data_IF_758854116106
#
_entry.id   IF_758854116106
#
_cell.length_a   1.000
_cell.length_b   1.000
_cell.length_c   1.000
_cell.angle_alpha   90.00
_cell.angle_beta   90.00
_cell.angle_gamma   90.00
#
_symmetry.space_group_name_H-M   'P 1'
#
loop_
_entity.id
_entity.type
_entity.pdbx_description
1 polymer ?
#
# COMPACT_ATOMS: atom_id res chain seq x y z
N UNK A 1 -15.88 16.81 -1.47
CA UNK A 1 -15.74 15.10 -1.54
C UNK A 1 -17.13 14.84 -1.57
N UNK A 2 -18.15 14.88 -1.15
CA UNK A 2 -19.73 14.94 -1.21
C UNK A 2 -19.73 13.83 -3.04
N UNK A 3 -19.67 15.26 -3.74
CA UNK A 3 -19.47 15.00 -5.40
C UNK A 3 -18.53 13.94 -5.96
N UNK A 4 -17.61 13.82 -5.36
CA UNK A 4 -16.42 12.74 -5.70
C UNK A 4 -17.12 11.24 -4.99
N UNK A 5 -17.62 11.46 -4.09
CA UNK A 5 -18.62 10.22 -3.29
C UNK A 5 -19.46 9.52 -4.34
N UNK A 6 -20.17 10.57 -4.94
CA UNK A 6 -21.71 10.44 -5.59
C UNK A 6 -21.12 9.92 -6.58
N UNK A 7 -20.43 10.62 -7.49
CA UNK A 7 -19.42 9.81 -8.95
C UNK A 7 -18.83 8.44 -8.67
N UNK A 8 -17.91 8.19 -7.70
CA UNK A 8 -17.59 6.94 -7.22
C UNK A 8 -18.35 5.74 -6.71
N UNK A 9 -19.91 6.34 -6.53
CA UNK A 9 -20.83 5.46 -6.51
C UNK A 9 -21.63 4.76 -7.58
N UNK A 10 -21.64 5.91 -8.34
CA UNK A 10 -22.07 5.88 -10.02
C UNK A 10 -21.45 5.22 -11.18
N UNK A 11 -20.07 5.24 -10.96
CA UNK A 11 -19.10 4.55 -11.48
C UNK A 11 -19.20 2.69 -10.81
N UNK A 12 -19.40 3.03 -9.99
CA UNK A 12 -19.35 1.62 -9.11
C UNK A 12 -20.63 0.70 -9.50
N UNK A 13 -22.12 1.07 -9.88
CA UNK A 13 -22.98 0.42 -10.39
C UNK A 13 -24.35 0.79 -8.72
N UNK A 14 -24.09 1.58 -8.34
CA UNK A 14 -24.53 2.10 -7.39
C UNK A 14 -24.31 1.15 -6.20
N UNK A 15 -23.03 0.16 -6.31
CA UNK A 15 -22.44 -0.33 -5.09
C UNK A 15 -21.48 0.70 -4.16
N UNK A 16 -21.76 0.90 -2.69
CA UNK A 16 -21.32 1.53 -1.75
C UNK A 16 -20.21 1.24 -1.12
N UNK A 17 -19.75 0.09 -1.77
CA UNK A 17 -18.06 -0.73 -1.31
C UNK A 17 -17.43 -0.36 -2.06
N UNK A 18 -16.51 0.18 -1.31
CA UNK A 18 -15.39 1.14 -2.28
C UNK A 18 -13.98 0.16 -2.02
N UNK A 19 -12.69 0.58 -2.41
CA UNK A 19 -11.25 0.41 -2.15
C UNK A 19 -10.60 2.31 -1.88
N UNK A 20 -9.85 1.90 -0.98
CA UNK A 20 -9.58 2.77 -0.32
C UNK A 20 -8.20 2.91 -0.15
N UNK A 21 -7.45 3.76 -1.33
CA UNK A 21 -5.53 3.74 -0.51
C UNK A 21 -5.53 5.11 0.18
N UNK A 22 -4.21 4.66 1.32
CA UNK A 22 -3.65 5.12 2.14
C UNK A 22 -3.07 5.25 1.75
N UNK A 23 -2.12 6.28 1.40
CA UNK A 23 -0.66 6.62 1.76
C UNK A 23 -0.50 8.07 2.56
N UNK A 24 0.73 7.90 3.08
CA UNK A 24 1.25 8.74 3.85
C UNK A 24 1.13 10.66 3.37
N UNK A 25 0.75 10.61 2.63
CA UNK A 25 0.82 11.85 1.68
C UNK A 25 -0.06 13.36 2.25
N UNK A 26 -1.07 12.63 2.97
CA UNK A 26 -1.57 13.39 3.91
C UNK A 26 -1.04 14.26 5.07
N UNK A 27 0.04 14.14 5.63
CA UNK A 27 0.73 14.29 6.68
C UNK A 27 1.47 15.48 6.16
N UNK A 28 1.73 15.94 4.80
CA UNK A 28 2.01 17.50 4.57
C UNK A 28 1.09 18.49 4.77
N UNK A 29 -0.53 17.80 4.87
CA UNK A 29 -1.29 19.36 4.51
C UNK A 29 -1.98 19.79 5.92
N UNK A 30 -0.69 20.16 6.97
CA UNK A 30 -0.89 20.71 8.30
C UNK A 30 -2.03 19.88 9.25
N UNK A 31 -2.72 19.12 8.97
CA UNK A 31 -4.02 18.53 9.65
C UNK A 31 -4.05 18.07 11.35
N UNK A 32 -2.47 17.96 11.63
CA UNK A 32 -2.17 17.78 13.45
C UNK A 32 -0.73 17.62 13.80
N UNK A 33 -0.49 19.07 14.18
CA UNK A 33 1.00 19.50 14.61
C UNK A 33 1.41 18.80 15.97
N UNK A 34 0.99 18.36 16.38
CA UNK A 34 1.76 17.21 17.85
C UNK A 34 1.89 15.84 18.06
N UNK A 35 1.77 14.90 17.48
CA UNK A 35 2.09 13.74 17.54
C UNK A 35 2.84 12.94 16.84
N UNK A 36 3.33 12.33 17.18
CA UNK A 36 4.88 11.11 16.24
C UNK A 36 3.50 10.92 14.83
N UNK A 37 4.72 10.89 13.71
CA UNK A 37 4.11 10.14 12.63
C UNK A 37 3.18 9.28 12.30
N UNK A 38 3.54 8.31 13.72
CA UNK A 38 2.55 6.58 13.31
C UNK A 38 1.69 6.76 14.30
N UNK A 39 1.18 7.52 15.20
CA UNK A 39 0.15 7.42 16.01
C UNK A 39 -0.93 8.70 15.26
N UNK A 40 -1.07 9.60 13.79
CA UNK A 40 -1.41 10.37 13.65
C UNK A 40 -1.96 9.33 12.35
N UNK A 41 -1.03 8.56 11.62
CA UNK A 41 -1.70 7.88 10.52
C UNK A 41 -3.00 6.81 10.86
N UNK A 42 -2.57 6.00 12.32
CA UNK A 42 -3.86 5.52 12.61
C UNK A 42 -4.91 6.45 12.72
N UNK A 43 -5.28 7.04 13.88
CA UNK A 43 -5.65 8.23 14.54
C UNK A 43 -7.01 8.39 13.09
N UNK A 44 -5.84 9.12 11.94
CA UNK A 44 -6.58 9.50 10.75
C UNK A 44 -7.12 8.69 9.94
N UNK A 45 -6.60 7.13 9.56
CA UNK A 45 -7.48 6.60 8.97
C UNK A 45 -8.51 5.78 9.27
N UNK A 46 -8.75 5.91 10.98
CA UNK A 46 -9.78 5.41 11.59
C UNK A 46 -11.25 6.69 11.55
N UNK A 47 -10.51 7.77 11.68
CA UNK A 47 -11.67 8.75 11.25
C UNK A 47 -11.78 8.99 9.72
N UNK A 48 -11.45 8.40 8.83
CA UNK A 48 -11.87 8.75 7.55
C UNK A 48 -13.04 7.67 7.42
N UNK A 49 -12.62 6.34 7.71
CA UNK A 49 -13.72 5.22 7.39
C UNK A 49 -14.63 5.35 8.48
N UNK A 50 -15.04 5.95 9.78
CA UNK A 50 -15.85 6.61 10.17
C UNK A 50 -16.87 7.66 9.51
N UNK A 51 -16.07 8.54 9.08
CA UNK A 51 -16.88 9.51 8.24
C UNK A 51 -17.59 9.58 7.02
N UNK A 52 -16.78 7.76 6.25
CA UNK A 52 -17.64 7.25 4.82
C UNK A 52 -18.83 7.15 5.56
N UNK A 53 -18.91 6.50 6.35
CA UNK A 53 -20.13 5.26 6.97
C UNK A 53 -21.12 6.33 7.30
N UNK A 54 -20.85 7.54 8.13
CA UNK A 54 -21.96 8.80 8.97
C UNK A 54 -22.16 9.28 7.79
N UNK A 55 -21.18 10.01 7.02
CA UNK A 55 -21.44 11.27 6.11
C UNK A 55 -22.79 10.63 4.57
N UNK A 56 -21.96 9.25 3.99
CA UNK A 56 -21.96 9.11 3.26
C UNK A 56 -22.70 7.65 2.99
N UNK A 57 -22.77 6.87 4.04
CA UNK A 57 -23.30 5.34 4.03
C UNK A 57 -22.40 4.63 2.97
N UNK A 58 -20.88 5.21 2.91
CA UNK A 58 -20.30 4.29 1.87
C UNK A 58 -19.01 3.34 3.24
N UNK A 59 -18.52 2.53 2.34
CA UNK A 59 -18.09 1.24 3.40
C UNK A 59 -16.57 0.75 2.02
N UNK A 60 -15.45 0.94 3.16
CA UNK A 60 -14.27 0.41 2.39
C UNK A 60 -14.21 -1.02 2.61
N UNK A 61 -13.86 -1.26 1.45
CA UNK A 61 -14.38 -3.08 1.66
C UNK A 61 -12.67 -3.38 1.44
N UNK A 62 -11.48 -3.04 0.64
CA UNK A 62 -9.98 -2.79 0.16
C UNK A 62 -9.47 -1.60 0.38
N UNK A 63 -8.21 -1.98 1.38
CA UNK A 63 -7.45 -1.05 1.89
C UNK A 63 -6.21 -1.19 1.36
N UNK A 64 -5.45 -0.62 0.92
CA UNK A 64 -4.26 -0.48 -0.20
C UNK A 64 -3.35 0.70 0.82
N UNK A 65 -2.62 -0.50 1.27
CA UNK A 65 -1.15 0.40 1.93
C UNK A 65 -0.16 -0.20 2.16
N UNK A 66 0.95 0.73 2.43
CA UNK A 66 2.19 0.40 2.14
C UNK A 66 2.20 -0.72 3.30
N UNK A 67 3.28 -2.11 2.90
CA UNK A 67 3.42 -3.09 4.32
C UNK A 67 3.61 -3.19 5.82
N UNK A 68 2.83 -3.97 6.41
CA UNK A 68 2.50 -3.82 8.03
C UNK A 68 2.50 -2.44 8.23
N UNK A 69 1.34 -1.84 8.04
CA UNK A 69 1.00 -0.54 8.69
C UNK A 69 0.13 -0.93 9.75
N UNK A 70 0.45 0.06 10.67
CA UNK A 70 -0.11 -0.47 12.24
C UNK A 70 -2.22 0.37 11.72
N UNK A 71 -2.18 0.90 10.86
CA UNK A 71 -3.09 1.57 10.56
C UNK A 71 -4.13 0.82 10.02
N UNK A 72 -4.20 -0.46 9.64
CA UNK A 72 -4.81 -1.63 9.09
C UNK A 72 -5.24 -2.94 10.50
N UNK A 73 -3.92 -2.66 11.09
CA UNK A 73 -4.70 -3.27 12.47
C UNK A 73 -5.65 -2.65 13.00
N UNK A 74 -4.99 -1.53 13.50
CA UNK A 74 -6.26 -0.93 14.10
C UNK A 74 -7.51 -0.38 13.32
N UNK A 75 -7.73 -0.81 12.30
CA UNK A 75 -9.03 -0.75 11.58
C UNK A 75 -9.92 -1.93 11.64
N UNK A 76 -8.89 -3.25 11.64
CA UNK A 76 -9.27 -4.36 11.61
C UNK A 76 -9.87 -4.68 13.42
N UNK A 77 -9.28 -4.25 14.10
CA UNK A 77 -9.67 -4.23 15.81
C UNK A 77 -10.57 -3.74 15.99
N UNK A 78 -10.95 -2.05 15.35
CA UNK A 78 -12.04 -1.42 15.59
C UNK A 78 -13.48 -1.50 15.06
N UNK A 79 -13.09 -2.50 14.27
CA UNK A 79 -14.61 -3.23 13.10
C UNK A 79 -15.34 -1.97 12.76
N UNK A 80 -14.88 -0.88 12.50
CA UNK A 80 -15.85 0.37 11.83
C UNK A 80 -17.31 0.02 11.23
N UNK A 81 -17.15 -0.80 10.21
CA UNK A 81 -18.44 -1.22 9.63
C UNK A 81 -18.98 -2.32 10.38
N UNK A 82 -18.52 -3.08 11.43
CA UNK A 82 -19.41 -4.44 12.38
C UNK A 82 -18.62 -5.72 11.88
N UNK A 83 -19.57 -6.77 12.50
CA UNK A 83 -18.53 -8.21 12.37
C UNK A 83 -19.11 -8.66 11.06
N UNK A 84 -19.94 -8.20 10.40
CA UNK A 84 -20.23 -8.67 8.88
C UNK A 84 -19.59 -8.16 7.42
N UNK A 85 -18.86 -7.07 8.06
CA UNK A 85 -18.05 -6.36 6.80
C UNK A 85 -17.00 -6.00 7.54
N UNK A 86 -15.66 -7.44 6.90
CA UNK A 86 -14.21 -7.00 7.22
C UNK A 86 -13.72 -6.22 6.23
N UNK A 87 -12.25 -5.82 6.15
CA UNK A 87 -11.27 -4.91 5.01
C UNK A 87 -10.29 -5.71 4.75
N UNK A 88 -10.23 -6.23 3.50
CA UNK A 88 -8.98 -6.73 2.94
C UNK A 88 -8.28 -5.64 2.83
N UNK A 89 -6.87 -6.22 3.36
CA UNK A 89 -5.47 -5.91 2.76
C UNK A 89 -5.05 -6.22 1.78
N UNK A 90 -4.72 -4.93 1.01
CA UNK A 90 -4.24 -5.06 -0.42
C UNK A 90 -2.66 -4.67 -0.40
N UNK A 91 -1.57 -5.46 -0.87
CA UNK A 91 -0.63 -4.61 -0.94
C UNK A 91 -0.22 -3.58 -2.41
N UNK A 92 0.21 -3.18 -2.00
CA UNK A 92 0.35 -1.90 -2.68
C UNK A 92 2.20 -2.51 -3.76
N UNK A 93 1.48 -2.01 -4.89
CA UNK A 93 2.53 -2.37 -6.58
C UNK A 93 3.87 -1.99 -6.16
N UNK A 94 3.82 -0.72 -5.22
CA UNK A 94 5.26 0.16 -4.68
C UNK A 94 6.19 -0.59 -4.21
N UNK A 95 4.97 -1.28 -3.10
CA UNK A 95 5.72 -2.19 -1.72
C UNK A 95 6.50 -3.51 -2.20
N UNK A 96 5.54 -4.22 -3.30
CA UNK A 96 6.02 -5.05 -3.66
C UNK A 96 6.93 -5.10 -4.73
N UNK A 97 7.49 -4.42 -5.42
CA UNK A 97 8.38 -3.80 -6.14
C UNK A 97 9.86 -3.96 -5.37
N UNK A 98 9.62 -2.70 -4.05
CA UNK A 98 10.83 -2.50 -2.72
C UNK A 98 11.02 -4.08 -2.26
N UNK A 99 10.29 -4.93 -2.27
CA UNK A 99 10.36 -6.30 -1.50
C UNK A 99 11.30 -7.41 -2.42
N UNK A 100 10.92 -7.19 -3.64
CA UNK A 100 11.62 -7.77 -4.91
C UNK A 100 13.14 -7.47 -5.14
N UNK A 101 12.86 -6.17 -5.42
CA UNK A 101 14.69 -5.29 -5.15
C UNK A 101 15.37 -5.62 -4.11
N UNK A 102 14.81 -5.86 -3.07
CA UNK A 102 15.40 -6.39 -1.69
C UNK A 102 16.09 -7.68 -1.78
N UNK A 103 14.95 -8.63 -2.00
CA UNK A 103 15.04 -10.41 -1.94
C UNK A 103 16.12 -10.49 -3.36
N UNK A 104 16.56 -9.79 -4.51
CA UNK A 104 17.15 -9.74 -5.38
C UNK A 104 18.93 -9.45 -5.23
N UNK A 105 18.67 -8.07 -4.63
CA UNK A 105 20.38 -7.54 -3.73
C UNK A 105 20.78 -8.57 -2.91
N UNK A 106 20.06 -9.13 -1.62
CA UNK A 106 20.39 -10.54 -0.99
C UNK A 106 20.80 -11.53 -1.62
N UNK A 107 19.75 -12.01 -2.65
CA UNK A 107 20.52 -12.90 -3.53
C UNK A 107 21.91 -12.77 -4.46
N UNK A 108 21.87 -11.43 -4.81
CA UNK A 108 23.29 -11.34 -5.48
C UNK A 108 24.68 -11.14 -4.47
N UNK A 109 24.03 -11.11 -3.61
CA UNK A 109 25.08 -10.90 -2.06
C UNK A 109 26.11 -12.44 -2.12
N UNK A 110 24.30 -13.26 -1.56
CA UNK A 110 24.68 -14.76 -1.27
C UNK A 110 25.71 -15.65 -2.83
N UNK A 111 25.14 -14.67 -3.90
CA UNK A 111 25.87 -15.71 -4.72
C UNK A 111 27.31 -14.99 -5.12
N UNK A 112 27.86 -14.38 -4.69
CA UNK A 112 28.90 -13.18 -4.95
C UNK A 112 29.92 -14.46 -4.72
N UNK A 113 30.92 -14.73 -6.25
CA UNK A 113 31.80 -15.74 -6.52
C UNK A 113 31.18 -16.75 -7.05
N UNK A 114 30.12 -17.22 -6.66
CA UNK A 114 29.77 -18.04 -7.13
C UNK A 114 29.16 -18.39 -8.94
N UNK A 115 29.54 -18.83 -9.55
CA UNK A 115 29.55 -19.36 -10.91
C UNK A 115 27.84 -20.19 -11.18
N UNK A 116 26.68 -19.63 -11.65
CA UNK A 116 26.12 -20.49 -12.45
C UNK A 116 26.43 -21.78 -13.17
N UNK A 117 25.25 -22.58 -13.41
CA UNK A 117 25.54 -23.88 -14.44
C UNK A 117 26.15 -23.58 -16.03
N UNK A 118 26.37 -22.12 -16.10
CA UNK A 118 26.95 -21.54 -17.16
C UNK A 118 28.18 -21.10 -17.16
N UNK A 119 28.57 -21.44 -15.80
CA UNK A 119 30.45 -20.90 -15.84
C UNK A 119 30.61 -19.88 -15.65
N UNK A 120 29.27 -18.47 -15.50
CA UNK A 120 29.33 -17.16 -15.59
C UNK A 120 28.84 -16.74 -14.03
N UNK A 121 29.12 -15.26 -13.62
CA UNK A 121 28.37 -14.93 -12.39
C UNK A 121 27.20 -14.61 -12.85
N UNK A 122 26.31 -14.09 -11.74
CA UNK A 122 25.12 -13.77 -11.10
C UNK A 122 25.20 -12.57 -11.93
N UNK A 123 26.09 -11.50 -11.69
CA UNK A 123 26.37 -10.26 -12.67
C UNK A 123 26.96 -9.97 -13.74
N UNK A 124 26.93 -8.92 -14.48
CA UNK A 124 27.44 -9.01 -15.50
C UNK A 124 26.41 -8.42 -16.89
N UNK A 125 27.10 -7.84 -18.04
CA UNK A 125 25.87 -7.73 -19.46
C UNK A 125 25.31 -8.61 -19.46
N UNK A 126 23.82 -7.75 -19.74
CA UNK A 126 23.05 -9.15 -20.01
C UNK A 126 22.46 -9.88 -18.92
N UNK A 127 23.15 -9.49 -17.76
CA UNK A 127 22.62 -10.49 -16.50
C UNK A 127 21.86 -9.19 -15.04
N UNK A 128 22.34 -9.53 -13.77
CA UNK A 128 21.29 -8.45 -12.91
C UNK A 128 22.33 -7.23 -12.48
N UNK A 129 22.13 -6.16 -13.35
CA UNK A 129 22.90 -5.03 -13.11
C UNK A 129 22.01 -4.56 -11.79
N UNK A 130 22.89 -3.07 -11.03
CA UNK A 130 22.06 -2.65 -10.58
C UNK A 130 20.93 -1.68 -11.32
N UNK A 131 21.36 -1.01 -12.16
CA UNK A 131 20.20 -0.72 -12.87
C UNK A 131 18.74 -2.02 -12.73
N UNK A 132 18.53 -2.66 -13.28
CA UNK A 132 18.06 -3.78 -13.33
C UNK A 132 17.05 -4.09 -11.95
N UNK A 133 18.00 -4.33 -11.24
CA UNK A 133 17.17 -3.82 -9.98
C UNK A 133 16.34 -3.22 -9.51
N UNK A 134 16.56 -1.67 -9.91
CA UNK A 134 15.96 -0.60 -9.76
C UNK A 134 15.13 -0.53 -10.66
N UNK A 135 15.15 -0.45 -12.10
CA UNK A 135 13.66 -0.57 -13.26
C UNK A 135 12.63 -1.48 -12.81
N UNK A 136 12.63 -2.24 -11.52
CA UNK A 136 10.98 -2.05 -10.77
C UNK A 136 10.42 -0.86 -10.69
N UNK A 137 10.81 0.26 -10.39
CA UNK A 137 10.46 1.88 -10.91
C UNK A 137 9.92 2.20 -12.10
N UNK A 138 10.56 1.53 -13.63
CA UNK A 138 9.97 1.98 -14.69
C UNK A 138 9.24 0.68 -15.35
N UNK A 139 8.60 -0.07 -14.81
CA UNK A 139 7.41 -1.14 -15.36
C UNK A 139 6.22 -1.10 -14.47
N UNK A 140 5.55 0.13 -15.23
CA UNK A 140 3.77 0.60 -14.65
C UNK A 140 4.35 1.84 -14.88
N UNK A 141 4.58 2.75 -15.85
CA UNK A 141 3.49 3.41 -16.28
C UNK A 141 3.08 3.49 -17.47
#
# INVERSE_FOLDING_TARGET
>A
MAEAVREAVDENDGKRDLAVAVDGSWQKRGFLRRMACGKMEVAGALSIFQRSQSLYNVRYTKYLGDGDSKAFTSIAENKVYGDHCSVEKLECIGHVMKRMGTRLRRLKTKMRGQKLSDGKPLCGRNRLTEAKSTVCKHIMV
#
